data_IF_293945361153
#
_entry.id   IF_293945361153
#
_cell.length_a   1.000
_cell.length_b   1.000
_cell.length_c   1.000
_cell.angle_alpha   90.00
_cell.angle_beta   90.00
_cell.angle_gamma   90.00
#
_symmetry.space_group_name_H-M   'P 1'
#
loop_
_entity.id
_entity.type
_entity.pdbx_description
1 polymer ?
#
# COMPACT_ATOMS: atom_id res chain seq x y z
N UNK A 1 -12.29 -10.62 -8.95
CA UNK A 1 -11.30 -10.09 -8.02
C UNK A 1 -9.89 -10.68 -7.52
N UNK A 2 -8.99 -10.13 -7.58
CA UNK A 2 -7.74 -10.47 -7.10
C UNK A 2 -6.75 -9.92 -6.57
N UNK A 3 -5.75 -10.38 -5.43
CA UNK A 3 -4.80 -9.47 -4.85
C UNK A 3 -4.12 -8.14 -5.49
N UNK A 4 -4.12 -8.25 -7.26
CA UNK A 4 -3.33 -7.55 -8.03
C UNK A 4 -4.21 -6.26 -8.13
N UNK A 5 -5.83 -6.41 -8.23
CA UNK A 5 -6.56 -5.06 -7.87
C UNK A 5 -6.46 -4.32 -6.94
N UNK A 6 -5.88 -4.45 -5.61
CA UNK A 6 -5.89 -3.91 -4.50
C UNK A 6 -4.22 -3.23 -4.08
N UNK A 7 -3.44 -4.37 -4.70
CA UNK A 7 -1.73 -3.82 -4.49
C UNK A 7 -1.24 -2.30 -5.09
N UNK A 8 -2.06 -1.92 -5.80
CA UNK A 8 -1.19 -0.87 -7.05
C UNK A 8 -0.01 -1.06 -7.59
N UNK A 9 -0.06 -2.57 -8.42
CA UNK A 9 0.54 -3.05 -8.94
C UNK A 9 0.04 -3.57 -10.78
N UNK A 10 -0.90 -3.45 -10.61
CA UNK A 10 -1.60 -3.37 -12.02
C UNK A 10 -1.93 -2.34 -12.31
N UNK A 11 -2.21 -1.83 -14.12
CA UNK A 11 -2.36 -0.44 -14.62
C UNK A 11 -4.12 -0.05 -13.82
N UNK A 12 -4.80 -1.00 -13.73
CA UNK A 12 -6.15 -0.76 -13.23
C UNK A 12 -6.58 -0.70 -11.88
N UNK A 13 -5.08 -0.70 -10.94
CA UNK A 13 -5.20 -0.78 -9.67
C UNK A 13 -5.29 1.29 -8.77
N UNK A 14 -6.16 1.35 -8.38
CA UNK A 14 -5.40 2.39 -7.45
C UNK A 14 -4.50 2.86 -6.94
N UNK A 15 -4.18 3.97 -7.12
CA UNK A 15 -2.60 3.96 -6.72
C UNK A 15 -1.55 3.47 -5.48
N UNK A 16 -0.90 3.24 -5.09
CA UNK A 16 -0.15 2.48 -3.92
C UNK A 16 -0.41 4.05 -2.92
N UNK A 17 -0.24 5.48 -3.14
CA UNK A 17 -0.41 6.23 -2.22
C UNK A 17 -1.88 6.63 -1.55
N UNK A 18 -2.56 5.87 -2.45
CA UNK A 18 -4.22 6.24 -1.58
C UNK A 18 -4.65 5.14 -0.28
N UNK A 19 -4.49 5.35 0.77
CA UNK A 19 -4.69 4.64 2.02
C UNK A 19 -6.33 4.91 2.35
N UNK A 20 -6.98 3.98 2.76
CA UNK A 20 -8.12 3.98 3.36
C UNK A 20 -9.05 3.97 4.54
N UNK A 21 -9.43 4.63 5.33
CA UNK A 21 -9.84 4.84 6.49
C UNK A 21 -10.44 3.62 6.88
N UNK A 22 -10.00 2.94 8.14
CA UNK A 22 -11.32 1.89 8.73
C UNK A 22 -12.57 2.89 8.98
N UNK A 23 -12.58 3.75 9.56
CA UNK A 23 -13.35 4.66 9.43
C UNK A 23 -14.27 5.58 8.40
N UNK A 24 -15.49 5.51 8.09
CA UNK A 24 -16.10 6.60 7.10
C UNK A 24 -16.22 7.97 7.90
N UNK A 25 -15.22 8.56 7.62
CA UNK A 25 -15.63 10.38 7.87
C UNK A 25 -16.65 10.16 6.69
N UNK A 26 -18.18 10.77 7.01
CA UNK A 26 -19.43 11.13 5.77
C UNK A 26 -18.35 12.46 5.36
N UNK A 27 -17.97 13.49 5.54
CA UNK A 27 -17.68 14.15 4.83
C UNK A 27 -16.00 13.66 4.42
N UNK A 28 -14.98 12.86 4.17
CA UNK A 28 -13.77 12.64 3.88
C UNK A 28 -13.67 11.17 3.00
N UNK A 29 -14.37 10.01 3.54
CA UNK A 29 -14.32 8.60 2.85
C UNK A 29 -14.88 8.57 1.49
N UNK A 30 -14.01 8.23 0.79
CA UNK A 30 -13.68 7.52 -0.49
C UNK A 30 -14.89 6.34 -0.41
N UNK A 31 -15.26 5.37 0.77
CA UNK A 31 -15.96 4.85 1.04
C UNK A 31 -17.47 5.12 1.49
N UNK A 32 -18.06 5.20 -0.10
CA UNK A 32 -19.64 5.25 0.01
C UNK A 32 -20.45 4.29 0.82
N UNK A 33 -20.43 4.53 2.32
CA UNK A 33 -21.11 3.81 3.21
C UNK A 33 -22.14 4.17 2.89
N UNK A 34 -23.23 3.35 2.23
CA UNK A 34 -24.87 3.69 2.33
C UNK A 34 -25.36 3.14 3.55
N UNK A 35 -24.81 2.82 4.80
CA UNK A 35 -25.48 2.72 6.26
C UNK A 35 -25.32 3.16 7.27
N UNK A 36 -25.88 4.49 7.40
CA UNK A 36 -26.51 5.71 8.34
C UNK A 36 -26.56 4.73 9.49
N UNK A 37 -27.38 3.28 9.54
CA UNK A 37 -27.64 3.44 10.86
C UNK A 37 -26.38 1.90 11.50
N UNK A 38 -25.14 1.70 10.59
CA UNK A 38 -24.87 0.54 10.79
C UNK A 38 -25.17 -0.84 11.06
N UNK A 39 -26.20 -1.05 10.33
CA UNK A 39 -26.66 -2.26 10.19
C UNK A 39 -25.88 -3.40 10.07
N UNK A 40 -24.92 -3.27 9.29
CA UNK A 40 -23.85 -4.30 8.47
C UNK A 40 -23.06 -4.43 9.84
N UNK A 41 -22.68 -3.52 10.91
CA UNK A 41 -21.78 -4.24 11.98
C UNK A 41 -22.56 -4.58 12.86
N UNK A 42 -23.68 -4.08 13.09
CA UNK A 42 -24.73 -4.91 14.41
C UNK A 42 -25.10 -6.87 13.68
N UNK A 43 -25.15 -6.77 12.71
CA UNK A 43 -25.42 -8.21 12.47
C UNK A 43 -24.06 -9.22 12.37
N UNK A 44 -22.73 -8.78 12.03
CA UNK A 44 -21.81 -9.32 12.32
C UNK A 44 -20.98 -8.81 13.39
N UNK A 45 -21.06 -8.06 14.25
CA UNK A 45 -20.60 -7.68 15.45
C UNK A 45 -21.76 -7.74 16.26
N UNK A 46 -21.92 -8.75 17.14
CA UNK A 46 -23.05 -8.50 18.27
C UNK A 46 -22.91 -7.81 19.38
N UNK A 47 -21.61 -7.95 20.00
CA UNK A 47 -21.22 -6.92 20.67
C UNK A 47 -21.37 -5.68 20.98
N UNK A 48 -21.63 -5.25 19.35
CA UNK A 48 -21.59 -3.66 19.19
C UNK A 48 -22.97 -3.47 18.63
N UNK A 49 -23.62 -4.81 18.86
CA UNK A 49 -25.75 -4.40 18.33
C UNK A 49 -26.35 -3.15 18.99
N UNK A 50 -26.48 -2.65 20.29
CA UNK A 50 -26.85 -1.70 21.29
C UNK A 50 -26.20 -0.19 21.16
N UNK A 51 -24.92 -0.41 20.27
CA UNK A 51 -24.33 0.91 20.28
C UNK A 51 -25.09 1.77 19.26
N UNK A 52 -24.92 3.60 19.81
CA UNK A 52 -25.74 4.51 18.98
C UNK A 52 -25.50 4.41 17.76
N UNK A 53 -25.98 4.75 16.72
CA UNK A 53 -25.07 4.85 14.89
C UNK A 53 -24.57 5.87 15.05
N UNK A 54 -24.58 7.00 16.13
CA UNK A 54 -23.34 7.98 15.92
C UNK A 54 -21.89 7.37 16.00
N UNK A 55 -21.93 6.39 17.11
CA UNK A 55 -20.93 6.05 17.39
C UNK A 55 -20.79 4.49 17.43
N UNK A 56 -21.09 4.19 16.31
CA UNK A 56 -21.00 2.43 15.89
C UNK A 56 -19.74 2.44 14.77
N UNK A 57 -19.64 3.40 14.00
CA UNK A 57 -18.09 3.14 13.30
C UNK A 57 -17.06 3.68 14.32
N UNK A 58 -17.38 4.27 15.31
CA UNK A 58 -16.01 4.85 16.42
C UNK A 58 -16.41 4.18 17.64
N UNK A 59 -16.66 3.04 18.04
CA UNK A 59 -17.38 3.34 19.48
C UNK A 59 -15.74 3.76 20.28
N UNK A 60 -15.00 4.07 20.57
CA UNK A 60 -13.67 4.36 20.95
C UNK A 60 -14.19 6.05 21.70
N UNK A 61 -14.90 6.22 20.38
CA UNK A 61 -15.13 8.37 20.76
C UNK A 61 -16.15 8.19 21.54
N UNK A 62 -16.84 6.99 21.91
CA UNK A 62 -18.40 7.31 22.80
C UNK A 62 -17.99 7.26 24.34
N UNK A 63 -18.50 8.02 24.91
CA UNK A 63 -18.14 8.29 26.25
C UNK A 63 -19.17 7.07 27.27
N UNK A 64 -18.06 7.10 28.04
CA UNK A 64 -18.47 5.98 29.18
C UNK A 64 -19.97 5.57 29.26
N UNK A 65 -20.29 6.54 29.52
CA UNK A 65 -22.05 6.29 29.45
C UNK A 65 -22.36 5.65 28.89
N UNK A 66 -22.88 6.52 27.40
CA UNK A 66 -22.95 5.37 26.35
C UNK A 66 -23.02 3.96 26.01
N UNK A 67 -21.30 3.79 26.25
CA UNK A 67 -20.47 2.43 26.40
C UNK A 67 -21.77 1.39 27.06
N UNK A 68 -21.61 2.54 29.03
CA UNK A 68 -22.52 1.74 29.65
C UNK A 68 -23.94 1.07 28.89
N UNK A 69 -24.52 1.93 28.52
CA UNK A 69 -25.70 1.98 27.80
C UNK A 69 -26.38 0.74 27.17
N UNK A 70 -25.12 0.82 25.99
CA UNK A 70 -24.95 -0.03 24.97
C UNK A 70 -24.74 -1.71 25.89
N UNK A 71 -24.37 -1.89 26.74
CA UNK A 71 -23.74 -3.21 27.41
C UNK A 71 -22.34 -3.40 26.95
N UNK A 72 -21.44 -2.43 26.16
CA UNK A 72 -20.00 -3.06 25.95
C UNK A 72 -18.91 -1.94 26.22
N UNK A 73 -17.98 -2.79 27.03
CA UNK A 73 -16.96 -1.78 26.98
C UNK A 73 -15.52 -1.66 26.24
N UNK A 74 -15.46 -0.98 25.72
CA UNK A 74 -13.99 -0.86 24.84
C UNK A 74 -12.54 -0.87 25.87
N UNK A 75 -12.10 -2.42 25.25
CA UNK A 75 -11.22 -3.16 26.39
C UNK A 75 -11.37 -4.41 27.06
N UNK A 76 -12.76 -4.46 26.94
CA UNK A 76 -12.59 -5.68 27.82
C UNK A 76 -13.82 -6.42 26.98
N UNK A 77 -15.02 -6.17 26.33
CA UNK A 77 -16.00 -6.64 25.53
C UNK A 77 -15.71 -6.57 24.02
N UNK A 78 -15.10 -5.16 23.86
CA UNK A 78 -14.56 -5.01 22.69
C UNK A 78 -13.21 -4.50 22.58
N UNK A 79 -11.92 -5.02 21.64
CA UNK A 79 -10.74 -4.76 21.92
C UNK A 79 -10.49 -3.28 21.90
N UNK A 80 -9.54 -2.19 22.17
CA UNK A 80 -9.09 -0.96 21.61
C UNK A 80 -8.47 -1.31 20.49
N UNK A 81 -8.52 -0.05 19.56
CA UNK A 81 -7.60 -0.32 18.33
C UNK A 81 -6.58 -0.57 18.65
N UNK A 82 -5.78 -0.92 17.86
CA UNK A 82 -4.41 -1.59 17.55
C UNK A 82 -3.52 -0.19 17.16
N UNK A 83 -4.68 0.62 16.17
CA UNK A 83 -3.61 1.71 15.21
C UNK A 83 -4.35 3.01 16.01
N UNK A 84 -3.76 3.99 16.68
CA UNK A 84 -4.08 5.21 17.51
C UNK A 84 -4.11 6.30 16.36
N UNK A 85 -3.46 6.63 15.58
CA UNK A 85 -3.61 7.82 14.82
C UNK A 85 -3.02 6.77 13.38
N UNK A 86 -4.20 7.04 12.21
CA UNK A 86 -4.05 6.68 11.07
C UNK A 86 -3.37 7.66 10.16
N UNK A 87 -3.71 8.69 10.51
CA UNK A 87 -2.92 9.70 9.18
C UNK A 87 -1.18 9.50 10.09
N UNK A 88 -0.91 9.74 11.06
CA UNK A 88 0.90 8.94 11.35
C UNK A 88 1.36 8.18 10.56
N UNK A 89 0.35 6.93 10.61
CA UNK A 89 1.09 5.17 10.18
C UNK A 89 0.78 5.79 8.89
N UNK A 90 -0.33 5.87 8.40
CA UNK A 90 -0.19 6.25 6.82
C UNK A 90 1.09 7.25 6.05
N UNK A 91 1.09 8.17 6.42
CA UNK A 91 2.61 9.25 6.24
C UNK A 91 3.96 8.43 6.57
N UNK A 92 4.17 7.60 7.14
CA UNK A 92 4.95 6.67 7.60
C UNK A 92 5.29 5.39 6.90
N UNK A 93 4.36 4.95 6.62
CA UNK A 93 4.47 3.86 5.25
C UNK A 93 4.59 4.10 4.06
N UNK A 94 3.88 5.33 3.81
CA UNK A 94 4.03 6.03 2.36
C UNK A 94 5.36 6.25 2.31
N UNK A 95 6.13 7.16 3.63
CA UNK A 95 7.44 7.31 3.27
C UNK A 95 8.59 6.08 3.24
N UNK A 96 8.18 5.22 3.66
CA UNK A 96 8.95 4.07 3.57
C UNK A 96 8.98 3.73 2.37
N UNK A 97 7.84 3.37 1.78
CA UNK A 97 8.18 2.70 0.74
C UNK A 97 8.42 3.79 -0.87
N UNK A 98 8.32 5.17 -0.65
CA UNK A 98 8.71 5.71 -1.17
C UNK A 98 10.31 5.83 -1.32
N UNK A 99 10.78 5.51 0.17
CA UNK A 99 12.26 5.30 -0.11
C UNK A 99 12.55 3.98 -0.78
N UNK A 100 11.86 2.76 -0.88
CA UNK A 100 12.27 1.27 -0.92
C UNK A 100 12.30 1.33 -2.53
N UNK A 101 11.21 2.53 -3.23
CA UNK A 101 11.04 2.90 -4.77
C UNK A 101 13.05 3.47 -5.18
N UNK A 102 12.98 4.43 -4.26
CA UNK A 102 13.97 5.19 -4.73
C UNK A 102 15.17 4.39 -4.89
N UNK A 103 15.56 3.68 -4.07
CA UNK A 103 16.49 2.59 -3.61
C UNK A 103 16.82 1.66 -5.10
N UNK A 104 15.41 0.84 -5.73
CA UNK A 104 14.85 -0.20 -6.53
C UNK A 104 15.59 0.34 -8.01
N UNK A 105 15.19 1.98 -7.92
CA UNK A 105 15.54 2.63 -9.36
C UNK A 105 17.03 2.85 -9.23
N UNK A 106 17.50 3.24 -8.02
CA UNK A 106 18.98 3.29 -8.15
C UNK A 106 19.95 1.95 -8.30
N UNK A 107 19.24 1.07 -7.98
CA UNK A 107 19.92 -0.31 -8.24
C UNK A 107 19.37 -0.63 -9.59
N UNK A 108 18.10 -0.01 -10.27
CA UNK A 108 18.16 -0.40 -11.85
C UNK A 108 18.90 0.53 -12.56
N UNK A 109 19.32 1.24 -12.37
CA UNK A 109 20.08 2.59 -13.04
C UNK A 109 21.89 1.63 -12.70
N UNK A 110 22.61 0.85 -12.17
CA UNK A 110 23.32 0.76 -11.78
C UNK A 110 23.56 -0.53 -12.45
N UNK A 111 22.53 -1.44 -12.52
CA UNK A 111 22.30 -2.82 -13.21
C UNK A 111 22.85 -2.45 -15.14
N UNK A 112 21.71 -1.58 -15.04
CA UNK A 112 22.33 -1.00 -16.66
C UNK A 112 23.58 -0.80 -16.86
N UNK A 113 23.83 0.25 -16.21
CA UNK A 113 25.48 0.60 -16.21
C UNK A 113 26.26 -0.64 -16.83
N UNK A 114 26.28 -1.84 -15.67
CA UNK A 114 27.01 -2.89 -15.98
C UNK A 114 26.94 -3.44 -16.97
N UNK A 115 25.51 -3.47 -17.66
CA UNK A 115 25.38 -3.84 -18.94
C UNK A 115 26.38 -3.39 -20.14
N UNK A 116 26.13 -2.30 -20.00
CA UNK A 116 26.87 -1.73 -21.00
C UNK A 116 28.20 -1.69 -21.08
N UNK A 117 28.85 -1.73 -19.65
CA UNK A 117 30.48 -1.90 -19.78
C UNK A 117 30.92 -3.55 -20.20
N UNK A 118 29.71 -4.40 -19.76
CA UNK A 118 29.91 -6.13 -20.25
C UNK A 118 29.90 -6.08 -22.18
N UNK A 119 28.76 -5.20 -22.34
CA UNK A 119 28.72 -5.27 -24.13
C UNK A 119 29.89 -4.26 -25.21
N UNK A 120 30.20 -3.35 -24.03
CA UNK A 120 31.66 -2.57 -24.98
C UNK A 120 33.02 -3.35 -24.66
N UNK A 121 33.02 -3.95 -23.56
CA UNK A 121 34.33 -5.30 -23.39
C UNK A 121 34.34 -6.65 -23.98
N UNK A 122 33.13 -6.77 -24.71
CA UNK A 122 32.55 -8.36 -25.70
C UNK A 122 33.22 -7.89 -27.13
N UNK A 123 32.31 -6.27 -27.43
CA UNK A 123 33.17 -5.86 -28.74
C UNK A 123 34.30 -5.22 -28.93
N UNK A 124 34.89 -5.14 -28.01
CA UNK A 124 36.63 -4.57 -27.93
C UNK A 124 37.34 -6.09 -28.30
N UNK A 125 36.35 -6.90 -27.57
CA UNK A 125 37.62 -8.84 -27.77
C UNK A 125 36.97 -9.18 -28.84
N UNK A 126 36.40 -8.42 -29.59
CA UNK A 126 35.91 -8.75 -30.81
C UNK A 126 36.28 -7.97 -32.10
N UNK A 127 37.25 -7.70 -32.16
CA UNK A 127 38.30 -7.10 -33.08
C UNK A 127 39.05 -8.43 -34.00
N UNK A 128 38.88 -8.80 -35.30
CA UNK A 128 40.32 -9.88 -35.71
C UNK A 128 41.08 -8.65 -36.16
N UNK A 129 41.68 -9.13 -35.80
CA UNK A 129 43.73 -8.32 -36.49
C UNK A 129 44.03 -9.92 -37.40
N UNK A 130 44.06 -9.20 -39.01
CA UNK A 130 44.20 -10.40 -39.77
C UNK A 130 44.43 -9.15 -40.97
N UNK A 131 46.20 -8.68 -40.84
CA UNK A 131 46.61 -8.02 -41.99
C UNK A 131 47.35 -9.63 -42.88
N UNK A 132 46.92 -9.61 -43.62
CA UNK A 132 47.34 -10.92 -45.09
C UNK A 132 48.06 -9.96 -46.12
N UNK A 133 48.56 -9.60 -46.25
CA UNK A 133 48.97 -9.35 -47.77
C UNK A 133 49.33 -10.55 -48.57
N UNK A 134 48.65 -10.75 -49.33
CA UNK A 134 49.01 -11.73 -50.69
C UNK A 134 49.43 -11.21 -51.82
N UNK A 135 50.61 -11.53 -52.11
CA UNK A 135 51.76 -11.13 -53.61
C UNK A 135 51.15 -11.49 -54.69
N UNK A 136 50.60 -10.50 -55.37
CA UNK A 136 50.97 -11.02 -56.91
C UNK A 136 52.23 -11.61 -57.27
N UNK A 137 51.59 -12.68 -58.24
CA UNK A 137 52.74 -13.36 -59.05
C UNK A 137 52.70 -13.29 -60.36
N UNK A 138 53.31 -13.28 -61.56
CA UNK A 138 53.20 -12.60 -63.33
C UNK A 138 52.35 -13.96 -63.94
#
# INVERSE_FOLDING_TARGET
FNWLGLSGAAPWSPPYFRVYTPTPDPTKSSLNINDPNGDFIRKFVPELRNFPPKYIYEPWKAPIIDQRKAACLIGTDYPKRIILDHSYVSKANIARFKASLAAAKEAAAASSHSTSEQEEKKRKSSTPSSSSKRKKKI
#
